data_IF_841570969923
#
_entry.id   IF_841570969923
#
_cell.length_a   1.000
_cell.length_b   1.000
_cell.length_c   1.000
_cell.angle_alpha   90.00
_cell.angle_beta   90.00
_cell.angle_gamma   90.00
#
_symmetry.space_group_name_H-M   'P 1'
#
loop_
_entity.id
_entity.type
_entity.pdbx_description
1 polymer ?
#
# COMPACT_ATOMS: atom_id res chain seq x y z
N UNK A 1 -61.97 48.76 -9.27
CA UNK A 1 -62.36 49.70 -10.38
C UNK A 1 -62.17 48.75 -11.54
N UNK A 2 -62.85 48.22 -12.03
CA UNK A 2 -62.95 47.55 -13.46
C UNK A 2 -64.43 48.17 -14.31
N UNK A 3 -64.40 49.27 -15.18
CA UNK A 3 -65.23 49.13 -15.63
C UNK A 3 -65.34 49.05 -17.14
N UNK A 4 -65.93 47.52 -16.80
CA UNK A 4 -66.54 46.82 -18.07
C UNK A 4 -67.72 47.62 -18.93
N UNK A 5 -67.18 47.46 -20.41
CA UNK A 5 -67.78 48.79 -21.10
C UNK A 5 -69.21 48.57 -21.70
N UNK A 6 -69.94 49.01 -21.24
CA UNK A 6 -71.23 48.99 -22.06
C UNK A 6 -71.11 48.66 -23.43
N UNK A 7 -71.22 47.94 -24.14
CA UNK A 7 -71.01 47.73 -25.71
C UNK A 7 -72.72 47.40 -25.90
N UNK A 8 -72.69 48.61 -26.61
CA UNK A 8 -74.08 48.66 -27.20
C UNK A 8 -73.89 48.73 -28.92
N UNK A 9 -74.76 47.93 -29.30
CA UNK A 9 -74.75 47.36 -30.46
C UNK A 9 -76.24 47.46 -30.89
N UNK A 10 -76.67 48.17 -32.44
CA UNK A 10 -78.06 48.82 -32.91
C UNK A 10 -78.13 46.93 -33.34
N UNK A 11 -79.93 46.99 -33.31
CA UNK A 11 -79.95 45.19 -33.53
C UNK A 11 -81.63 45.94 -34.09
N UNK A 12 -81.96 45.42 -35.68
CA UNK A 12 -82.85 45.44 -36.30
C UNK A 12 -83.69 44.13 -36.23
N UNK A 13 -83.49 43.07 -35.74
CA UNK A 13 -83.90 41.19 -35.46
C UNK A 13 -84.61 41.36 -33.67
N UNK A 14 -85.33 40.69 -33.86
CA UNK A 14 -85.81 40.32 -32.32
C UNK A 14 -84.65 39.29 -31.72
N UNK A 15 -83.82 38.96 -32.62
CA UNK A 15 -82.74 37.84 -31.75
C UNK A 15 -81.66 38.12 -32.31
N UNK A 16 -80.84 38.48 -31.42
CA UNK A 16 -79.08 38.24 -31.56
C UNK A 16 -78.27 37.40 -30.93
N UNK A 17 -77.67 36.37 -31.27
CA UNK A 17 -76.16 36.09 -30.54
C UNK A 17 -74.93 36.87 -30.37
N UNK A 18 -74.75 36.77 -29.07
CA UNK A 18 -73.55 37.52 -28.18
C UNK A 18 -72.81 36.49 -28.56
N UNK A 19 -71.53 37.36 -28.99
CA UNK A 19 -70.58 36.10 -29.60
C UNK A 19 -69.37 37.26 -28.25
N UNK A 20 -68.56 35.88 -28.15
CA UNK A 20 -67.32 36.26 -27.80
C UNK A 20 -67.30 36.72 -25.50
N UNK A 21 -68.15 35.83 -25.32
CA UNK A 21 -68.32 35.81 -23.87
C UNK A 21 -67.42 34.99 -22.89
N UNK A 22 -67.27 35.27 -22.10
CA UNK A 22 -66.37 34.88 -21.12
C UNK A 22 -67.31 33.12 -20.85
N UNK A 23 -66.21 31.94 -21.09
CA UNK A 23 -66.86 31.00 -20.03
C UNK A 23 -66.85 30.84 -18.68
N UNK A 24 -67.71 30.49 -17.86
CA UNK A 24 -68.21 30.12 -16.48
C UNK A 24 -68.65 31.79 -15.98
N UNK A 25 -68.98 32.38 -16.68
CA UNK A 25 -68.77 33.58 -16.12
C UNK A 25 -70.59 34.19 -16.42
N UNK A 26 -70.94 34.78 -15.44
CA UNK A 26 -72.39 35.09 -15.21
C UNK A 26 -72.61 37.00 -15.43
N UNK A 27 -73.34 36.87 -16.82
CA UNK A 27 -73.74 37.73 -17.02
C UNK A 27 -75.28 38.18 -17.04
N UNK A 28 -75.70 39.93 -16.70
CA UNK A 28 -77.01 40.37 -16.94
C UNK A 28 -77.12 41.17 -17.79
N UNK A 29 -78.41 40.79 -18.83
CA UNK A 29 -78.76 41.43 -20.28
C UNK A 29 -79.81 41.75 -19.72
N UNK A 30 -79.96 43.39 -20.10
CA UNK A 30 -81.25 43.75 -20.88
C UNK A 30 -81.36 44.50 -21.86
N UNK A 31 -82.49 44.60 -22.31
CA UNK A 31 -82.58 44.73 -23.98
C UNK A 31 -83.46 46.18 -23.45
N UNK A 32 -83.89 47.44 -24.92
CA UNK A 32 -84.63 48.27 -24.78
C UNK A 32 -84.37 48.52 -26.62
N UNK A 33 -86.24 48.81 -26.76
CA UNK A 33 -86.29 49.01 -28.15
C UNK A 33 -85.90 51.08 -28.60
N UNK A 34 -85.79 51.04 -29.49
CA UNK A 34 -86.39 52.77 -29.92
C UNK A 34 -86.14 53.51 -31.54
N UNK A 35 -86.61 53.90 -31.65
CA UNK A 35 -86.91 54.79 -33.15
C UNK A 35 -86.02 55.34 -33.80
N UNK A 36 -85.84 54.66 -35.09
CA UNK A 36 -84.24 55.13 -35.69
C UNK A 36 -84.20 56.64 -35.97
N UNK A 37 -84.75 57.27 -35.41
CA UNK A 37 -84.54 58.92 -35.61
C UNK A 37 -84.57 59.56 -34.46
N UNK A 38 -84.40 59.45 -33.54
CA UNK A 38 -84.46 59.63 -32.21
C UNK A 38 -83.55 58.89 -30.82
N UNK A 39 -82.10 58.54 -30.86
CA UNK A 39 -81.96 57.90 -29.42
C UNK A 39 -82.44 58.44 -28.35
N UNK A 40 -83.03 59.62 -27.67
CA UNK A 40 -83.71 60.08 -27.23
C UNK A 40 -84.96 59.52 -26.54
N UNK A 41 -85.84 59.07 -27.15
CA UNK A 41 -86.94 58.47 -26.98
C UNK A 41 -87.06 56.49 -27.11
N UNK A 42 -86.16 56.49 -26.42
CA UNK A 42 -86.03 54.67 -25.75
C UNK A 42 -87.22 54.97 -25.49
N UNK A 43 -87.46 53.14 -25.32
CA UNK A 43 -88.55 52.68 -24.51
C UNK A 43 -88.08 52.00 -23.19
N UNK A 44 -88.77 51.75 -22.36
CA UNK A 44 -88.31 51.39 -21.09
C UNK A 44 -87.29 49.53 -21.31
N UNK A 45 -86.17 49.97 -20.25
CA UNK A 45 -85.61 48.82 -20.23
C UNK A 45 -86.30 47.48 -19.94
N UNK A 46 -85.93 46.77 -20.34
CA UNK A 46 -86.40 45.07 -20.19
C UNK A 46 -86.04 44.44 -18.55
N UNK A 47 -86.51 43.60 -17.88
CA UNK A 47 -85.87 43.28 -17.01
C UNK A 47 -85.01 42.50 -17.22
N UNK A 48 -84.11 42.50 -16.18
CA UNK A 48 -82.52 41.72 -16.31
C UNK A 48 -82.70 40.44 -16.60
N UNK A 49 -81.99 40.12 -17.81
CA UNK A 49 -81.59 38.44 -17.56
C UNK A 49 -80.29 37.92 -17.31
N UNK A 50 -80.47 37.48 -15.91
CA UNK A 50 -79.31 36.82 -15.79
C UNK A 50 -79.16 35.58 -16.44
N UNK A 51 -77.86 34.84 -16.47
CA UNK A 51 -77.68 34.04 -16.97
C UNK A 51 -75.88 33.33 -17.14
N UNK A 52 -75.47 32.31 -16.68
CA UNK A 52 -74.39 31.67 -16.69
C UNK A 52 -73.74 31.27 -17.74
N UNK A 53 -72.89 31.45 -17.86
CA UNK A 53 -71.77 30.87 -19.39
C UNK A 53 -71.39 29.06 -19.22
N UNK A 54 -71.89 28.39 -20.04
CA UNK A 54 -70.81 26.63 -19.52
C UNK A 54 -69.75 27.10 -19.37
N UNK A 55 -69.39 26.38 -18.47
CA UNK A 55 -67.42 25.70 -18.67
C UNK A 55 -66.79 25.43 -20.15
N UNK A 56 -65.45 25.82 -20.15
CA UNK A 56 -64.73 25.27 -21.17
C UNK A 56 -63.55 25.01 -21.10
N UNK A 57 -62.73 24.82 -21.62
CA UNK A 57 -61.10 24.67 -21.47
C UNK A 57 -60.96 25.78 -20.72
N UNK A 58 -59.25 25.85 -20.46
CA UNK A 58 -58.65 26.61 -19.88
C UNK A 58 -57.91 27.00 -20.68
N UNK A 59 -58.20 28.56 -20.47
CA UNK A 59 -57.68 29.13 -22.16
C UNK A 59 -56.06 29.77 -21.76
N UNK A 60 -55.77 30.05 -20.30
CA UNK A 60 -54.09 30.01 -19.43
C UNK A 60 -53.50 28.70 -19.33
N UNK A 61 -51.86 28.95 -19.65
CA UNK A 61 -51.42 27.50 -18.96
C UNK A 61 -50.97 28.11 -18.04
N UNK A 62 -50.29 26.93 -16.71
CA UNK A 62 -49.83 27.11 -15.59
C UNK A 62 -48.39 27.96 -15.93
N UNK A 63 -48.72 28.91 -14.88
CA UNK A 63 -47.82 29.62 -14.30
C UNK A 63 -46.20 28.89 -13.81
N UNK A 64 -45.11 29.47 -13.84
CA UNK A 64 -43.86 29.26 -13.14
C UNK A 64 -43.42 27.84 -13.21
N UNK A 65 -43.30 27.07 -15.00
CA UNK A 65 -43.08 25.88 -15.01
C UNK A 65 -41.69 25.79 -14.82
N UNK A 66 -41.41 24.65 -14.00
CA UNK A 66 -39.76 24.73 -13.94
C UNK A 66 -39.63 23.33 -14.02
N UNK A 67 -38.36 22.55 -15.07
CA UNK A 67 -38.28 21.58 -14.83
C UNK A 67 -36.48 20.94 -14.27
N UNK A 68 -36.42 20.24 -13.57
CA UNK A 68 -35.21 20.01 -12.83
C UNK A 68 -34.43 18.54 -12.82
N UNK A 69 -33.49 18.27 -13.40
CA UNK A 69 -33.16 16.79 -13.31
C UNK A 69 -33.04 16.25 -11.87
N UNK A 70 -33.37 15.06 -11.59
CA UNK A 70 -33.83 14.38 -10.39
C UNK A 70 -32.82 13.19 -10.63
N UNK A 71 -32.46 12.52 -10.83
CA UNK A 71 -31.94 11.62 -11.30
C UNK A 71 -31.51 10.97 -12.78
N UNK A 72 -30.68 9.78 -12.79
CA UNK A 72 -30.02 10.27 -14.42
C UNK A 72 -31.50 9.28 -15.61
N UNK A 73 -32.76 9.03 -14.98
CA UNK A 73 -33.26 8.60 -15.63
C UNK A 73 -34.68 9.28 -15.17
N UNK A 74 -34.64 10.42 -14.16
CA UNK A 74 -35.83 11.20 -13.92
C UNK A 74 -35.43 12.33 -13.77
N UNK A 75 -36.59 13.52 -14.24
CA UNK A 75 -36.52 14.51 -13.99
C UNK A 75 -37.88 14.98 -13.20
N UNK A 76 -37.49 16.21 -12.44
CA UNK A 76 -38.80 16.73 -11.50
C UNK A 76 -39.45 17.75 -12.41
N UNK A 77 -40.73 17.85 -12.57
CA UNK A 77 -41.73 19.05 -13.10
C UNK A 77 -42.41 19.65 -12.14
N UNK A 78 -42.44 21.01 -12.06
CA UNK A 78 -43.41 21.88 -10.82
C UNK A 78 -43.76 22.89 -11.83
N UNK A 79 -45.18 23.37 -11.41
CA UNK A 79 -46.06 24.81 -12.16
C UNK A 79 -46.71 25.52 -11.19
N UNK A 80 -46.92 26.41 -11.38
CA UNK A 80 -47.64 27.10 -10.48
C UNK A 80 -49.31 27.24 -10.58
N UNK A 81 -49.94 27.58 -10.07
CA UNK A 81 -51.56 27.67 -10.91
C UNK A 81 -52.08 28.34 -11.69
N UNK A 82 -53.06 27.79 -12.70
CA UNK A 82 -54.14 28.99 -13.94
C UNK A 82 -54.14 30.25 -13.29
N UNK A 83 -53.97 31.16 -13.59
CA UNK A 83 -54.45 32.43 -13.54
C UNK A 83 -55.83 32.51 -13.61
N UNK A 84 -56.48 33.19 -12.43
CA UNK A 84 -57.99 33.11 -12.31
C UNK A 84 -58.83 33.63 -13.32
N UNK A 85 -58.46 34.60 -14.14
CA UNK A 85 -58.93 35.03 -15.85
C UNK A 85 -59.04 34.11 -16.87
N UNK A 86 -58.18 33.22 -16.79
CA UNK A 86 -57.98 32.05 -17.75
C UNK A 86 -58.28 30.91 -17.88
N UNK A 87 -59.26 29.85 -16.46
CA UNK A 87 -59.32 29.16 -16.32
C UNK A 87 -60.70 28.52 -17.13
N UNK A 88 -61.55 29.20 -17.32
CA UNK A 88 -63.36 29.08 -17.87
C UNK A 88 -63.39 27.98 -17.29
N UNK A 89 -63.61 27.68 -16.54
CA UNK A 89 -64.14 26.06 -15.67
C UNK A 89 -63.25 26.13 -14.04
N UNK A 90 -64.11 24.80 -13.58
CA UNK A 90 -63.18 23.81 -12.59
C UNK A 90 -62.19 23.25 -12.64
N UNK A 91 -60.72 23.50 -12.50
CA UNK A 91 -59.67 23.12 -12.58
C UNK A 91 -59.75 21.82 -11.83
N UNK A 92 -59.58 20.50 -12.71
CA UNK A 92 -59.75 19.26 -12.28
C UNK A 92 -58.27 18.80 -12.27
N UNK A 93 -56.92 19.25 -12.76
CA UNK A 93 -56.04 18.49 -13.04
C UNK A 93 -55.16 19.33 -13.88
N UNK A 94 -53.91 18.69 -14.10
CA UNK A 94 -52.64 19.06 -14.91
C UNK A 94 -52.29 17.85 -15.54
N UNK A 95 -51.87 17.96 -16.90
CA UNK A 95 -51.24 17.14 -17.58
C UNK A 95 -50.09 17.57 -17.84
N UNK A 96 -49.20 16.79 -17.67
CA UNK A 96 -47.64 16.80 -18.77
C UNK A 96 -46.84 15.70 -19.92
N UNK A 97 -47.05 16.64 -20.58
CA UNK A 97 -46.58 16.73 -21.82
C UNK A 97 -45.16 16.36 -22.33
N UNK A 98 -44.15 15.59 -22.30
CA UNK A 98 -42.99 15.12 -22.77
C UNK A 98 -42.28 14.51 -23.96
N UNK A 99 -42.06 14.60 -24.32
CA UNK A 99 -40.64 13.77 -25.26
C UNK A 99 -38.87 14.10 -25.45
N UNK A 100 -38.74 13.06 -25.96
CA UNK A 100 -37.32 13.32 -26.01
C UNK A 100 -36.92 13.57 -27.46
N UNK A 101 -35.88 14.42 -27.92
CA UNK A 101 -35.29 15.40 -28.69
C UNK A 101 -35.81 14.22 -29.72
N UNK A 102 -36.48 14.72 -31.42
CA UNK A 102 -35.98 13.80 -32.03
C UNK A 102 -37.69 12.89 -32.65
N UNK A 103 -38.16 12.90 -31.37
CA UNK A 103 -39.75 12.06 -31.48
C UNK A 103 -40.48 13.12 -31.54
N UNK A 104 -40.99 12.26 -32.64
CA UNK A 104 -42.39 13.14 -33.15
C UNK A 104 -43.95 12.70 -32.09
N UNK A 105 -43.81 12.00 -31.28
CA UNK A 105 -44.86 11.15 -30.29
C UNK A 105 -44.58 12.07 -29.34
N UNK A 106 -45.63 12.65 -28.15
CA UNK A 106 -45.79 12.88 -26.91
C UNK A 106 -45.93 11.74 -26.41
N UNK A 107 -45.72 11.60 -25.20
CA UNK A 107 -45.77 11.33 -23.78
C UNK A 107 -46.56 12.01 -22.98
N UNK A 108 -47.80 11.12 -21.89
CA UNK A 108 -48.52 12.03 -21.32
C UNK A 108 -48.97 11.44 -20.16
N UNK A 109 -48.69 12.59 -19.10
CA UNK A 109 -48.68 12.37 -18.05
C UNK A 109 -49.99 13.35 -17.03
N UNK A 110 -51.09 12.84 -16.68
CA UNK A 110 -52.51 13.16 -16.05
C UNK A 110 -52.14 13.13 -14.70
N UNK A 111 -52.00 14.07 -13.88
CA UNK A 111 -52.46 14.68 -12.25
C UNK A 111 -53.37 14.96 -11.92
N UNK A 112 -53.88 14.96 -10.80
CA UNK A 112 -55.08 15.21 -9.95
C UNK A 112 -54.60 16.36 -8.79
N UNK A 113 -55.04 17.69 -8.89
CA UNK A 113 -54.86 18.34 -8.34
C UNK A 113 -53.68 18.59 -7.24
N UNK A 114 -52.28 18.33 -7.85
CA UNK A 114 -50.88 18.15 -7.87
C UNK A 114 -50.20 19.67 -8.55
N UNK A 115 -49.30 19.99 -8.00
CA UNK A 115 -48.20 21.01 -8.73
C UNK A 115 -46.66 20.44 -8.64
N UNK A 116 -46.34 18.92 -8.73
CA UNK A 116 -45.35 18.50 -9.38
C UNK A 116 -45.54 17.49 -9.68
N UNK A 117 -44.33 16.67 -10.61
CA UNK A 117 -44.52 15.10 -10.93
C UNK A 117 -43.02 15.32 -10.96
N UNK A 118 -42.72 13.68 -10.87
CA UNK A 118 -41.50 12.96 -11.05
C UNK A 118 -41.64 12.24 -12.67
N UNK A 119 -41.04 12.57 -13.77
CA UNK A 119 -41.21 11.74 -14.81
C UNK A 119 -39.41 10.90 -14.62
N UNK A 120 -40.11 9.52 -14.34
CA UNK A 120 -38.95 8.29 -14.06
C UNK A 120 -38.96 7.78 -15.55
N UNK A 121 -37.94 6.48 -15.69
CA UNK A 121 -37.62 5.91 -17.34
C UNK A 121 -37.19 6.69 -18.28
N UNK A 122 -36.62 7.78 -18.24
CA UNK A 122 -36.10 8.95 -19.61
C UNK A 122 -35.05 8.30 -19.40
N UNK A 123 -34.20 8.65 -21.12
CA UNK A 123 -32.89 8.01 -21.27
C UNK A 123 -32.17 9.46 -20.56
N UNK A 124 -31.04 8.11 -20.06
CA UNK A 124 -30.11 9.43 -19.79
C UNK A 124 -29.06 10.16 -20.35
N UNK A 125 -29.23 11.05 -20.45
CA UNK A 125 -28.24 12.05 -21.11
C UNK A 125 -28.60 12.17 -22.58
N UNK A 126 -30.30 12.44 -22.21
CA UNK A 126 -31.01 13.18 -23.60
C UNK A 126 -31.89 14.01 -23.42
N UNK A 127 -32.13 14.93 -24.57
CA UNK A 127 -32.79 16.23 -24.50
C UNK A 127 -33.82 15.88 -24.50
N UNK A 128 -35.06 16.46 -23.10
CA UNK A 128 -36.18 16.55 -23.33
C UNK A 128 -36.95 17.66 -23.60
N UNK A 129 -38.04 17.74 -24.23
CA UNK A 129 -39.24 18.62 -24.07
C UNK A 129 -40.25 18.70 -23.21
N UNK A 130 -40.71 19.28 -22.56
CA UNK A 130 -41.84 19.24 -21.71
C UNK A 130 -42.41 20.10 -21.46
N UNK A 131 -43.68 20.40 -21.23
CA UNK A 131 -44.85 21.32 -21.15
C UNK A 131 -46.29 21.06 -20.07
N UNK A 132 -46.84 22.06 -19.98
CA UNK A 132 -47.97 21.36 -19.11
C UNK A 132 -49.53 21.94 -19.24
N UNK A 133 -50.47 21.46 -18.84
CA UNK A 133 -51.57 22.01 -19.52
C UNK A 133 -52.51 21.80 -18.17
N UNK A 134 -53.53 22.89 -17.58
CA UNK A 134 -54.51 22.30 -16.90
C UNK A 134 -55.77 21.83 -17.77
N UNK A 135 -56.81 20.39 -16.93
CA UNK A 135 -57.94 20.66 -17.90
C UNK A 135 -59.44 20.30 -16.42
N UNK A 136 -60.01 20.87 -17.53
CA UNK A 136 -61.69 20.65 -16.82
C UNK A 136 -62.53 19.73 -17.61
N UNK A 137 -63.86 19.59 -16.70
CA UNK A 137 -64.41 18.49 -16.97
C UNK A 137 -64.62 18.24 -18.79
N UNK A 138 -64.57 19.66 -19.42
CA UNK A 138 -64.57 19.70 -21.02
C UNK A 138 -63.42 19.55 -21.71
N UNK A 139 -62.29 19.18 -20.92
CA UNK A 139 -60.95 18.90 -21.51
C UNK A 139 -59.80 19.73 -21.48
N UNK A 140 -58.75 19.54 -22.03
CA UNK A 140 -57.47 19.72 -22.00
C UNK A 140 -57.19 21.54 -22.21
N UNK A 141 -56.40 22.23 -21.87
CA UNK A 141 -56.53 24.01 -21.99
C UNK A 141 -54.94 23.76 -22.59
N UNK A 142 -54.81 25.30 -22.98
CA UNK A 142 -53.15 25.56 -23.99
C UNK A 142 -51.97 25.10 -22.84
N UNK A 143 -51.17 24.63 -23.73
CA UNK A 143 -50.15 24.03 -23.50
C UNK A 143 -49.26 25.36 -22.78
N UNK A 144 -48.19 24.89 -21.86
CA UNK A 144 -47.08 26.19 -21.42
C UNK A 144 -46.19 25.96 -22.35
N UNK A 145 -44.97 27.27 -22.52
CA UNK A 145 -44.23 27.26 -23.09
C UNK A 145 -43.17 26.07 -23.14
N UNK A 146 -42.73 25.63 -23.93
CA UNK A 146 -41.71 24.83 -23.78
C UNK A 146 -40.81 24.83 -23.00
N UNK A 147 -39.90 23.92 -22.25
CA UNK A 147 -38.81 24.01 -21.67
C UNK A 147 -38.22 22.78 -21.77
N UNK A 148 -36.98 22.86 -22.15
CA UNK A 148 -35.75 21.63 -22.55
C UNK A 148 -34.68 21.62 -21.14
N UNK A 149 -34.65 20.32 -20.78
CA UNK A 149 -33.64 20.00 -20.45
C UNK A 149 -33.10 18.46 -20.73
N UNK A 150 -31.98 18.16 -20.26
CA UNK A 150 -30.95 17.42 -20.89
C UNK A 150 -31.15 16.60 -19.35
N UNK A 151 -31.24 14.99 -19.57
CA UNK A 151 -31.40 14.08 -18.04
C UNK A 151 -30.06 13.98 -17.56
N UNK A 152 -30.28 14.22 -15.83
CA UNK A 152 -28.63 13.75 -15.33
C UNK A 152 -28.31 12.66 -16.04
N UNK A 153 -26.78 12.59 -15.68
CA UNK A 153 -25.72 11.42 -16.03
C UNK A 153 -24.99 11.31 -14.65
N UNK A 154 -25.61 10.02 -14.14
CA UNK A 154 -24.73 9.32 -12.85
C UNK A 154 -23.06 8.64 -13.44
N UNK A 155 -22.20 9.22 -12.91
CA UNK A 155 -21.07 8.52 -13.42
C UNK A 155 -20.75 7.73 -12.87
N UNK A 156 -20.61 6.40 -14.15
CA UNK A 156 -19.89 5.12 -13.99
C UNK A 156 -18.07 5.04 -14.17
N UNK A 157 -17.76 4.35 -12.84
CA UNK A 157 -16.68 3.71 -12.69
C UNK A 157 -16.29 3.11 -14.29
N UNK A 158 -15.11 3.56 -14.75
CA UNK A 158 -14.09 2.79 -15.75
C UNK A 158 -13.69 1.77 -15.52
N UNK A 159 -13.42 0.99 -16.51
CA UNK A 159 -12.22 -0.72 -15.73
C UNK A 159 -11.32 -0.50 -15.29
N UNK A 160 -10.71 -1.22 -14.30
CA UNK A 160 -9.44 -0.76 -13.60
C UNK A 160 -8.42 -0.68 -14.30
N UNK A 161 -7.27 -0.43 -14.22
CA UNK A 161 -6.15 0.03 -15.11
C UNK A 161 -5.43 -1.38 -14.13
N UNK A 162 -4.60 -2.00 -14.93
CA UNK A 162 -3.51 -2.72 -14.46
C UNK A 162 -2.73 -3.08 -13.57
N UNK A 163 -2.89 -3.46 -12.56
CA UNK A 163 -1.87 -3.23 -11.26
C UNK A 163 -0.45 -2.94 -11.84
N UNK A 164 0.31 -1.86 -11.48
CA UNK A 164 1.50 -1.18 -11.15
C UNK A 164 2.17 -3.04 -10.73
N UNK A 165 3.82 -2.55 -11.28
CA UNK A 165 5.26 -3.59 -11.24
C UNK A 165 5.03 -3.72 -9.59
N UNK A 166 5.17 -4.48 -8.66
CA UNK A 166 5.59 -4.34 -7.12
C UNK A 166 6.81 -3.49 -7.02
N UNK A 167 6.45 -2.59 -5.70
CA UNK A 167 7.82 -1.57 -5.71
C UNK A 167 8.90 -2.21 -5.31
N UNK A 168 8.95 -3.14 -4.45
CA UNK A 168 9.40 -3.89 -3.66
C UNK A 168 9.56 -5.48 -4.24
N UNK A 169 11.24 -5.29 -4.56
CA UNK A 169 11.32 -7.60 -5.24
C UNK A 169 11.21 -7.99 -4.44
N UNK A 170 11.83 -7.96 -3.25
CA UNK A 170 11.89 -8.46 -1.56
C UNK A 170 12.44 -7.95 -0.72
N UNK A 171 12.24 -8.37 0.57
CA UNK A 171 12.93 -8.24 1.95
C UNK A 171 11.44 -7.59 2.78
N UNK A 172 10.80 -6.22 2.04
CA UNK A 172 9.77 -5.87 3.26
C UNK A 172 8.54 -6.38 2.11
N UNK A 173 7.32 -6.12 2.70
CA UNK A 173 6.31 -6.38 2.15
C UNK A 173 5.86 -4.93 0.94
N UNK A 174 6.11 -5.39 -0.20
CA UNK A 174 5.91 -4.69 -1.03
C UNK A 174 4.36 -4.12 -1.51
N UNK A 175 3.81 -3.25 -2.41
CA UNK A 175 2.57 -2.72 -2.26
C UNK A 175 2.73 -2.75 -4.04
N UNK A 176 1.39 -2.92 -5.09
CA UNK A 176 0.65 -2.74 -5.97
C UNK A 176 -0.13 -1.79 -6.23
N UNK A 177 -0.77 -1.01 -7.34
CA UNK A 177 -1.70 -0.18 -6.90
C UNK A 177 -2.17 -0.58 -8.44
N UNK A 178 -3.26 0.00 -8.51
CA UNK A 178 -4.47 0.06 -9.43
C UNK A 178 -5.01 1.61 -9.19
N UNK A 179 -5.73 2.19 -10.84
CA UNK A 179 -6.71 3.32 -10.77
C UNK A 179 -7.76 2.82 -11.42
N UNK A 180 -8.80 3.32 -11.30
CA UNK A 180 -9.82 3.80 -12.49
C UNK A 180 -10.58 4.88 -12.19
N UNK A 181 -10.89 5.67 -13.29
CA UNK A 181 -11.47 6.82 -13.75
C UNK A 181 -13.21 6.83 -13.09
N UNK A 182 -13.58 7.97 -13.21
CA UNK A 182 -15.45 8.16 -13.00
C UNK A 182 -15.63 9.06 -14.62
N UNK A 183 -15.40 7.56 -15.63
CA UNK A 183 -15.32 8.44 -17.39
C UNK A 183 -16.28 7.44 -17.98
N UNK A 184 -17.02 6.70 -17.46
CA UNK A 184 -17.75 5.31 -18.26
C UNK A 184 -19.29 5.28 -17.54
N UNK A 185 -19.99 6.26 -17.90
CA UNK A 185 -20.05 7.41 -18.29
C UNK A 185 -19.43 8.86 -17.40
N UNK A 186 -18.82 9.99 -17.65
CA UNK A 186 -18.27 10.98 -16.89
C UNK A 186 -19.81 11.84 -16.06
N UNK A 187 -19.86 11.88 -15.08
CA UNK A 187 -21.10 12.68 -14.42
C UNK A 187 -21.60 13.96 -15.38
N UNK A 188 -22.61 14.08 -15.24
CA UNK A 188 -22.98 15.46 -16.23
C UNK A 188 -24.76 16.08 -15.74
N UNK A 189 -24.80 17.56 -15.89
CA UNK A 189 -26.48 17.64 -16.13
C UNK A 189 -26.95 17.35 -14.16
N UNK A 190 -26.15 17.66 -13.06
CA UNK A 190 -26.39 16.99 -11.60
C UNK A 190 -26.44 15.86 -11.69
N UNK A 191 -25.81 14.75 -12.17
CA UNK A 191 -25.53 13.43 -12.05
C UNK A 191 -25.09 13.11 -10.80
N UNK A 192 -24.98 12.17 -10.47
CA UNK A 192 -24.35 11.82 -8.69
C UNK A 192 -23.01 11.68 -9.47
N UNK A 193 -21.64 11.76 -8.35
CA UNK A 193 -20.14 11.31 -8.60
C UNK A 193 -20.29 9.58 -8.31
N UNK A 194 -19.17 8.99 -8.97
CA UNK A 194 -18.96 7.37 -8.55
C UNK A 194 -18.85 7.19 -7.46
N UNK A 195 -19.31 5.89 -6.64
CA UNK A 195 -19.48 5.80 -5.82
C UNK A 195 -18.20 4.58 -5.30
N UNK A 196 -17.44 5.02 -4.00
CA UNK A 196 -16.41 4.00 -3.92
C UNK A 196 -14.50 4.38 -4.09
N UNK A 197 -14.04 3.60 -3.54
CA UNK A 197 -12.44 4.93 -4.57
C UNK A 197 -12.24 4.17 -5.66
N UNK A 198 -11.66 5.19 -6.15
CA UNK A 198 -10.60 5.44 -7.32
C UNK A 198 -9.41 4.83 -7.34
N UNK A 199 -8.74 4.39 -6.17
CA UNK A 199 -7.60 4.08 -5.94
C UNK A 199 -8.20 2.44 -5.23
N UNK A 200 -7.07 1.70 -5.41
CA UNK A 200 -6.59 0.59 -4.77
C UNK A 200 -5.33 -0.13 -4.06
N UNK A 201 -5.07 -0.35 -3.72
CA UNK A 201 -3.61 -0.79 -3.01
C UNK A 201 -3.70 -2.27 -2.65
N UNK A 202 -3.08 -3.25 -3.21
CA UNK A 202 -2.77 -4.26 -2.44
C UNK A 202 -1.45 -4.80 -2.00
N UNK A 203 -0.79 -5.64 -1.34
CA UNK A 203 0.67 -6.31 -1.16
C UNK A 203 0.92 -7.45 -2.52
N UNK A 204 2.25 -7.31 -2.36
CA UNK A 204 2.69 -8.32 -2.95
C UNK A 204 4.22 -8.20 -2.67
N UNK A 205 4.74 -9.52 -3.42
CA UNK A 205 6.39 -9.66 -2.51
C UNK A 205 6.87 -9.68 -1.19
N UNK A 206 5.99 -10.93 -0.61
CA UNK A 206 6.39 -11.37 0.80
C UNK A 206 7.72 -12.00 1.27
N UNK A 207 8.32 -12.33 -0.61
CA UNK A 207 9.23 -13.55 0.00
C UNK A 207 10.79 -12.39 0.15
N UNK A 208 11.74 -12.99 1.25
CA UNK A 208 12.99 -12.74 1.70
C UNK A 208 14.03 -12.08 0.75
N UNK A 209 14.63 -11.45 1.02
CA UNK A 209 15.61 -11.53 -0.52
C UNK A 209 16.68 -11.96 0.25
N UNK A 210 17.75 -12.70 -0.42
CA UNK A 210 18.73 -13.50 -1.02
C UNK A 210 19.58 -12.73 0.47
N UNK A 211 20.25 -13.49 1.68
CA UNK A 211 21.42 -12.61 2.24
C UNK A 211 22.87 -13.61 2.12
N UNK A 212 23.48 -12.90 1.54
CA UNK A 212 24.92 -13.22 0.94
C UNK A 212 25.49 -13.41 2.55
N UNK A 213 26.39 -14.68 2.39
CA UNK A 213 27.06 -14.40 3.18
C UNK A 213 28.14 -13.78 3.61
N UNK A 214 28.60 -13.65 4.98
CA UNK A 214 29.88 -12.84 5.35
C UNK A 214 30.50 -13.54 6.24
N UNK A 215 32.36 -13.17 6.13
CA UNK A 215 32.83 -14.02 6.99
C UNK A 215 32.53 -13.34 8.64
N UNK A 216 33.11 -14.42 9.06
CA UNK A 216 33.10 -13.66 11.06
C UNK A 216 34.45 -13.31 10.75
N UNK A 217 34.60 -12.24 11.89
CA UNK A 217 36.01 -12.03 12.30
C UNK A 217 37.31 -13.30 12.53
N UNK A 218 38.55 -12.92 12.16
CA UNK A 218 39.21 -14.21 12.34
C UNK A 218 39.52 -14.93 13.61
N UNK A 219 39.43 -15.61 14.01
CA UNK A 219 39.69 -16.65 15.43
C UNK A 219 40.91 -15.97 15.66
N UNK A 220 41.29 -16.02 17.15
CA UNK A 220 42.47 -16.11 17.65
C UNK A 220 43.30 -17.22 16.95
N UNK A 221 44.88 -17.23 16.60
CA UNK A 221 45.65 -18.32 16.14
C UNK A 221 45.95 -19.06 17.33
N UNK A 222 45.67 -20.63 16.87
CA UNK A 222 46.12 -21.58 17.83
C UNK A 222 47.60 -21.25 18.40
N UNK A 223 47.69 -21.67 19.62
CA UNK A 223 49.26 -22.21 19.86
C UNK A 223 50.21 -23.53 18.74
N UNK A 224 51.63 -22.84 19.20
CA UNK A 224 52.33 -23.92 18.07
C UNK A 224 52.48 -25.19 18.12
N UNK A 225 51.98 -25.86 17.09
CA UNK A 225 51.45 -27.53 17.07
C UNK A 225 53.14 -28.28 17.92
N UNK A 226 54.14 -27.68 17.95
CA UNK A 226 55.81 -27.99 18.65
C UNK A 226 55.47 -27.26 20.15
N UNK A 227 56.19 -27.89 20.68
CA UNK A 227 57.19 -27.79 22.03
C UNK A 227 58.48 -27.03 21.72
N UNK A 228 59.03 -27.81 20.68
CA UNK A 228 60.53 -27.11 20.17
C UNK A 228 60.80 -27.01 18.90
N UNK A 229 61.21 -25.98 18.36
CA UNK A 229 61.38 -26.29 16.72
C UNK A 229 60.59 -25.86 15.86
N UNK A 230 60.40 -25.95 14.38
CA UNK A 230 59.96 -25.35 13.33
C UNK A 230 58.20 -26.38 13.31
N UNK A 231 57.18 -25.62 13.90
CA UNK A 231 55.51 -26.17 13.40
C UNK A 231 55.04 -25.05 12.74
N UNK A 232 53.71 -25.05 13.00
CA UNK A 232 52.37 -24.29 12.73
C UNK A 232 51.44 -23.81 13.65
N UNK A 233 50.86 -22.45 13.38
CA UNK A 233 49.67 -22.11 14.15
C UNK A 233 48.54 -21.99 13.26
N UNK A 234 47.48 -21.95 13.69
CA UNK A 234 46.00 -22.09 12.41
C UNK A 234 45.48 -21.30 13.11
N UNK A 235 44.40 -20.55 12.43
CA UNK A 235 43.25 -20.25 13.02
C UNK A 235 42.04 -19.73 12.01
N UNK A 236 40.65 -20.07 12.78
CA UNK A 236 39.35 -20.39 11.76
C UNK A 236 38.51 -18.90 11.82
N UNK A 237 37.87 -18.89 10.87
CA UNK A 237 36.43 -17.99 10.68
C UNK A 237 35.27 -18.89 10.23
N UNK A 238 34.13 -18.19 10.31
CA UNK A 238 32.81 -18.64 9.96
C UNK A 238 31.99 -17.89 9.28
N UNK A 239 31.34 -18.37 8.18
CA UNK A 239 30.88 -17.63 7.68
C UNK A 239 29.38 -17.45 8.32
N UNK A 240 29.02 -16.75 8.79
CA UNK A 240 28.28 -16.08 9.76
C UNK A 240 27.74 -14.73 10.19
N UNK A 241 28.49 -13.49 9.63
CA UNK A 241 28.52 -12.39 9.77
C UNK A 241 28.33 -11.64 8.48
N UNK A 242 26.79 -11.81 7.63
CA UNK A 242 25.59 -12.81 8.17
C UNK A 242 25.83 -14.00 7.46
N UNK A 243 25.30 -15.05 8.32
CA UNK A 243 25.00 -16.26 7.86
C UNK A 243 24.25 -16.36 6.12
N UNK A 244 24.50 -16.90 5.53
CA UNK A 244 23.31 -16.75 3.59
C UNK A 244 22.25 -17.90 4.28
N UNK A 245 21.37 -16.99 3.61
CA UNK A 245 20.12 -17.10 3.43
C UNK A 245 18.55 -16.89 2.37
N UNK A 246 18.34 -17.57 2.36
CA UNK A 246 17.07 -17.25 1.38
C UNK A 246 18.23 -17.51 -0.15
N UNK A 247 18.52 -18.27 -0.57
CA UNK A 247 19.25 -17.94 -2.12
C UNK A 247 20.46 -17.49 -1.94
N UNK A 248 21.03 -16.95 -0.86
CA UNK A 248 22.03 -15.74 -1.02
C UNK A 248 23.18 -16.94 -1.16
N UNK A 249 24.20 -16.15 -2.02
CA UNK A 249 25.82 -16.75 -2.33
C UNK A 249 26.32 -17.18 -0.68
N UNK A 250 27.24 -18.27 -0.63
CA UNK A 250 28.05 -18.48 0.39
C UNK A 250 29.07 -17.66 0.29
N UNK A 251 30.06 -17.44 1.45
CA UNK A 251 31.33 -16.98 1.69
C UNK A 251 32.67 -17.60 0.76
N UNK A 252 33.32 -16.45 0.09
CA UNK A 252 33.98 -17.10 -1.31
C UNK A 252 35.38 -16.84 -0.33
N UNK A 253 36.48 -17.90 -0.51
CA UNK A 253 37.78 -18.03 0.11
C UNK A 253 37.47 -19.46 1.36
N UNK A 254 38.83 -19.64 1.86
CA UNK A 254 38.98 -20.46 2.81
C UNK A 254 38.88 -19.76 4.33
N UNK A 255 38.14 -21.34 5.16
CA UNK A 255 37.89 -20.80 6.05
C UNK A 255 39.01 -20.95 7.08
N UNK A 256 40.22 -21.27 6.68
CA UNK A 256 41.05 -21.67 7.46
C UNK A 256 42.67 -20.85 6.80
N UNK A 257 43.11 -20.63 8.04
CA UNK A 257 44.67 -20.21 7.48
C UNK A 257 45.55 -20.20 8.73
N UNK A 258 47.07 -20.75 8.24
CA UNK A 258 47.66 -21.02 8.77
C UNK A 258 48.84 -20.39 8.29
N UNK A 259 50.12 -20.49 9.46
CA UNK A 259 50.98 -19.55 9.24
C UNK A 259 52.66 -20.61 10.23
N UNK A 260 53.52 -20.35 9.67
CA UNK A 260 55.29 -21.24 10.18
C UNK A 260 55.04 -20.00 11.79
N UNK A 261 55.37 -21.14 12.91
CA UNK A 261 56.02 -20.74 14.30
C UNK A 261 57.20 -21.82 14.40
N UNK A 262 58.23 -20.85 15.21
CA UNK A 262 59.60 -21.57 16.12
C UNK A 262 59.43 -21.39 17.57
N UNK A 263 59.25 -22.58 18.21
CA UNK A 263 59.76 -22.76 19.20
C UNK A 263 60.95 -22.81 19.59
N UNK A 264 61.40 -23.09 21.15
CA UNK A 264 62.93 -22.70 20.92
C UNK A 264 63.89 -24.42 20.47
N UNK A 265 64.80 -24.16 20.71
CA UNK A 265 66.03 -25.10 19.99
C UNK A 265 65.51 -26.39 20.85
N UNK A 266 65.30 -27.16 20.01
CA UNK A 266 65.03 -28.97 19.99
C UNK A 266 66.61 -29.75 20.50
N UNK A 267 66.70 -30.65 21.79
CA UNK A 267 67.58 -31.02 22.31
C UNK A 267 67.16 -32.36 21.54
N UNK A 268 68.61 -32.77 21.26
CA UNK A 268 68.86 -34.79 20.66
C UNK A 268 69.85 -35.13 21.99
N UNK A 269 68.75 -36.27 22.40
CA UNK A 269 69.58 -37.29 23.35
C UNK A 269 70.43 -38.13 22.07
N UNK A 270 71.69 -37.77 22.63
CA UNK A 270 72.79 -38.68 22.29
C UNK A 270 72.94 -40.07 22.80
N UNK A 271 72.52 -40.30 23.29
CA UNK A 271 72.49 -41.83 24.47
C UNK A 271 73.32 -41.52 25.63
N UNK A 272 72.94 -42.76 26.23
CA UNK A 272 73.92 -42.67 28.10
C UNK A 272 75.16 -43.60 27.85
N UNK A 273 75.83 -43.14 28.85
CA UNK A 273 77.77 -43.31 28.65
C UNK A 273 77.96 -43.78 30.14
N UNK A 274 78.74 -44.75 30.24
CA UNK A 274 79.42 -45.16 31.87
C UNK A 274 80.37 -44.03 32.24
N UNK A 275 80.78 -43.71 31.46
CA UNK A 275 82.34 -42.68 31.84
C UNK A 275 81.71 -41.34 30.83
N UNK A 276 81.75 -39.93 31.50
CA UNK A 276 81.86 -38.97 30.55
C UNK A 276 82.97 -37.79 30.88
N UNK A 277 84.18 -37.69 29.74
CA UNK A 277 85.03 -36.67 30.31
C UNK A 277 84.47 -35.65 30.66
N UNK A 278 84.78 -35.02 31.41
CA UNK A 278 83.21 -33.69 31.62
C UNK A 278 84.11 -32.66 32.67
N UNK A 279 83.94 -31.53 32.31
CA UNK A 279 83.83 -30.58 34.00
C UNK A 279 83.02 -30.83 34.61
N UNK A 280 82.73 -30.74 36.11
CA UNK A 280 81.28 -30.57 36.88
C UNK A 280 80.83 -29.19 36.64
N UNK A 281 79.49 -28.37 35.98
CA UNK A 281 79.40 -27.00 35.87
C UNK A 281 78.53 -27.13 37.00
N UNK A 282 77.79 -27.55 37.36
CA UNK A 282 77.18 -27.32 38.51
C UNK A 282 75.58 -28.45 39.14
N UNK A 283 75.23 -28.18 40.12
CA UNK A 283 73.91 -28.87 41.00
C UNK A 283 72.73 -28.60 40.93
N UNK A 284 71.42 -29.10 40.53
CA UNK A 284 70.03 -28.76 41.04
C UNK A 284 69.62 -30.18 42.00
N UNK A 285 70.34 -31.06 42.41
CA UNK A 285 69.91 -32.31 43.03
C UNK A 285 68.82 -31.44 44.26
N UNK A 286 69.26 -30.29 44.81
CA UNK A 286 68.48 -29.64 45.51
C UNK A 286 67.00 -29.22 45.50
N UNK A 287 66.82 -28.91 44.19
CA UNK A 287 65.57 -28.73 43.77
C UNK A 287 64.94 -29.79 43.01
N UNK A 288 65.15 -31.37 43.39
CA UNK A 288 64.45 -32.28 43.15
C UNK A 288 63.07 -32.56 44.21
N UNK A 289 61.82 -32.55 43.98
CA UNK A 289 60.98 -32.84 44.78
C UNK A 289 60.86 -34.62 44.74
N UNK A 290 61.35 -35.25 45.46
CA UNK A 290 61.04 -36.77 45.06
C UNK A 290 59.71 -37.88 45.30
N UNK A 291 58.91 -36.65 45.80
CA UNK A 291 57.72 -37.33 45.76
C UNK A 291 56.29 -36.59 45.00
N UNK A 292 57.19 -35.97 43.77
CA UNK A 292 56.43 -35.23 42.46
C UNK A 292 56.96 -36.27 41.21
N UNK A 293 55.92 -35.66 40.04
CA UNK A 293 56.40 -36.62 38.83
C UNK A 293 57.38 -36.64 38.14
N UNK A 294 57.90 -37.15 38.27
CA UNK A 294 59.40 -37.39 37.66
C UNK A 294 59.89 -37.32 36.42
N UNK A 295 59.51 -37.39 35.46
CA UNK A 295 59.31 -37.13 33.86
C UNK A 295 60.27 -35.35 33.75
N UNK A 296 58.45 -34.82 34.67
CA UNK A 296 58.77 -33.54 34.15
C UNK A 296 59.54 -32.84 34.65
N UNK A 297 60.11 -33.16 36.00
CA UNK A 297 61.17 -32.54 36.94
C UNK A 297 62.50 -32.77 35.72
N UNK A 298 62.79 -34.03 35.55
CA UNK A 298 63.99 -34.38 35.04
C UNK A 298 64.30 -33.21 33.38
N UNK A 299 63.01 -33.12 32.61
CA UNK A 299 63.13 -32.19 31.55
C UNK A 299 63.68 -30.67 31.71
N UNK A 300 63.17 -30.48 33.11
CA UNK A 300 63.71 -29.02 33.37
C UNK A 300 64.94 -28.97 34.00
N UNK A 301 65.24 -29.87 34.60
CA UNK A 301 66.75 -30.31 35.44
C UNK A 301 67.61 -30.08 33.64
N UNK A 302 67.68 -31.32 32.78
CA UNK A 302 67.99 -31.07 32.03
C UNK A 302 67.94 -29.84 30.48
N UNK A 303 67.40 -29.20 30.74
CA UNK A 303 67.18 -27.90 30.41
C UNK A 303 68.12 -27.12 30.68
N UNK A 304 68.35 -26.70 32.52
CA UNK A 304 69.14 -26.11 33.62
C UNK A 304 70.63 -26.56 32.84
N UNK A 305 70.38 -27.63 32.95
CA UNK A 305 72.23 -28.46 32.65
C UNK A 305 72.66 -27.52 31.26
N UNK A 306 71.47 -27.99 30.44
CA UNK A 306 71.78 -27.31 28.72
C UNK A 306 72.58 -25.79 29.07
N UNK A 307 71.63 -24.93 29.61
CA UNK A 307 71.60 -23.69 29.65
C UNK A 307 72.96 -23.29 30.42
N UNK A 308 73.44 -24.05 31.57
CA UNK A 308 74.70 -23.86 32.30
C UNK A 308 76.01 -24.03 31.16
N UNK A 309 75.45 -25.26 30.19
CA UNK A 309 76.37 -25.83 29.52
C UNK A 309 77.25 -24.76 28.43
N UNK A 310 75.75 -24.33 27.48
CA UNK A 310 76.12 -23.54 26.57
C UNK A 310 76.81 -22.38 27.25
N UNK A 311 76.15 -21.45 28.75
CA UNK A 311 77.37 -20.16 29.19
C UNK A 311 78.67 -20.64 29.72
N UNK A 312 78.75 -21.97 29.69
CA UNK A 312 80.05 -22.01 29.60
C UNK A 312 81.25 -22.83 28.39
N UNK A 313 80.37 -22.64 27.46
CA UNK A 313 80.63 -23.20 26.09
C UNK A 313 81.33 -24.08 25.88
N UNK A 314 80.20 -25.13 26.24
CA UNK A 314 80.44 -26.29 26.27
C UNK A 314 79.76 -26.80 25.06
N UNK A 315 79.74 -27.89 24.39
CA UNK A 315 79.51 -28.33 23.05
C UNK A 315 78.46 -29.57 23.68
N UNK A 316 78.73 -30.60 24.38
CA UNK A 316 78.33 -31.23 25.21
C UNK A 316 77.82 -31.75 26.63
N UNK A 317 76.80 -31.57 26.78
CA UNK A 317 76.51 -31.93 28.53
C UNK A 317 75.60 -33.05 28.59
N UNK A 318 75.66 -33.49 30.14
CA UNK A 318 75.44 -34.59 30.67
C UNK A 318 74.48 -34.03 31.91
N UNK A 319 74.30 -34.97 32.41
CA UNK A 319 73.05 -35.12 33.43
C UNK A 319 73.87 -37.48 34.24
N UNK A 320 74.44 -36.41 35.56
CA UNK A 320 74.41 -37.57 36.49
C UNK A 320 73.83 -37.46 37.57
N UNK A 321 73.13 -38.48 38.80
CA UNK A 321 72.24 -38.36 39.72
C UNK A 321 71.55 -37.42 39.61
N UNK A 322 70.41 -37.40 38.81
CA UNK A 322 69.31 -36.67 38.24
C UNK A 322 69.20 -35.27 38.50
N UNK A 323 70.29 -34.76 38.67
CA UNK A 323 70.87 -32.97 38.75
C UNK A 323 71.98 -32.37 39.02
N UNK A 324 72.91 -33.75 38.78
CA UNK A 324 74.62 -32.88 38.37
C UNK A 324 75.09 -32.80 37.22
N UNK A 325 75.04 -31.65 36.77
CA UNK A 325 75.61 -30.77 35.63
C UNK A 325 76.80 -31.08 35.01
N UNK A 326 77.30 -31.63 33.96
CA UNK A 326 78.53 -31.99 33.63
C UNK A 326 78.46 -31.36 32.11
N UNK A 327 80.01 -30.87 31.65
CA UNK A 327 80.11 -30.08 30.48
C UNK A 327 81.23 -31.06 29.77
N UNK A 328 81.24 -31.20 28.12
CA UNK A 328 82.44 -31.44 27.52
C UNK A 328 82.64 -30.71 26.42
N UNK A 329 83.58 -30.14 25.83
CA UNK A 329 84.08 -29.42 24.19
C UNK A 329 84.42 -30.56 23.36
N UNK A 330 84.42 -31.87 23.95
CA UNK A 330 84.69 -32.95 22.82
C UNK A 330 83.87 -34.26 23.18
N UNK A 331 83.48 -34.48 21.55
CA UNK A 331 82.70 -35.92 21.52
C UNK A 331 82.81 -36.85 22.34
N UNK A 332 81.76 -37.63 22.85
CA UNK A 332 82.21 -38.41 23.55
C UNK A 332 82.97 -39.95 22.96
N UNK A 333 82.31 -40.02 22.02
CA UNK A 333 82.88 -41.18 21.14
C UNK A 333 84.32 -41.34 21.36
N UNK A 334 85.17 -40.31 21.28
CA UNK A 334 86.79 -40.60 21.58
C UNK A 334 87.30 -41.86 22.38
N UNK A 335 86.64 -41.93 24.01
CA UNK A 335 86.99 -42.47 25.04
C UNK A 335 86.39 -43.19 25.64
N UNK A 336 85.10 -43.42 25.43
CA UNK A 336 83.84 -43.68 26.15
C UNK A 336 83.29 -44.86 25.60
N UNK A 337 82.90 -46.37 26.66
CA UNK A 337 81.36 -47.04 26.00
C UNK A 337 80.32 -47.20 26.28
N UNK A 338 79.57 -46.63 25.69
CA UNK A 338 77.71 -47.04 25.29
C UNK A 338 77.23 -47.79 25.92
N UNK A 339 76.58 -46.96 27.20
CA UNK A 339 75.60 -47.77 28.15
C UNK A 339 74.59 -48.67 27.54
N UNK A 340 74.20 -50.11 27.36
CA UNK A 340 73.18 -50.39 26.65
C UNK A 340 71.80 -50.05 27.16
N UNK A 341 71.75 -49.96 28.16
CA UNK A 341 70.35 -49.42 29.09
C UNK A 341 70.57 -48.57 30.38
N UNK A 342 69.85 -47.22 29.69
CA UNK A 342 69.96 -46.54 31.51
C UNK A 342 68.64 -45.64 31.41
N UNK A 343 67.84 -46.32 32.92
CA UNK A 343 66.82 -45.51 33.30
C UNK A 343 67.06 -44.63 34.61
N UNK A 344 66.51 -43.15 34.44
CA UNK A 344 66.66 -42.46 35.57
C UNK A 344 66.39 -43.50 36.45
N UNK A 345 67.02 -44.14 37.36
CA UNK A 345 66.36 -44.55 38.48
C UNK A 345 67.39 -44.53 39.25
N UNK A 346 67.11 -44.90 41.08
CA UNK A 346 67.87 -44.76 42.24
C UNK A 346 68.53 -46.62 41.93
N UNK A 347 69.74 -46.20 42.53
CA UNK A 347 70.80 -46.82 42.41
C UNK A 347 72.11 -47.33 41.05
N UNK A 348 72.07 -45.82 40.62
CA UNK A 348 72.83 -45.62 39.25
C UNK A 348 74.43 -44.95 40.31
N UNK A 349 75.69 -45.42 39.86
CA UNK A 349 76.45 -44.49 40.27
C UNK A 349 77.44 -44.31 38.90
N UNK A 350 77.65 -43.42 38.28
CA UNK A 350 78.55 -43.35 37.36
C UNK A 350 77.74 -43.33 36.01
N UNK A 351 76.64 -42.88 35.64
CA UNK A 351 75.96 -43.38 34.45
C UNK A 351 75.72 -41.75 34.17
N UNK A 352 76.06 -41.34 32.79
CA UNK A 352 75.80 -39.48 32.07
C UNK A 352 74.84 -40.20 31.23
N UNK A 353 73.55 -39.05 30.99
CA UNK A 353 72.86 -39.07 29.96
C UNK A 353 73.43 -37.59 29.14
N UNK A 354 73.74 -38.27 27.92
CA UNK A 354 74.55 -36.76 27.19
C UNK A 354 73.88 -36.12 26.21
N UNK A 355 73.84 -34.88 26.06
CA UNK A 355 73.20 -34.36 25.38
C UNK A 355 74.11 -33.50 24.37
N UNK A 356 73.75 -33.29 22.91
CA UNK A 356 74.44 -32.41 22.28
C UNK A 356 73.57 -31.46 21.94
N UNK A 357 74.25 -30.27 22.22
CA UNK A 357 74.07 -29.00 22.13
C UNK A 357 74.39 -28.70 20.34
N UNK A 358 72.95 -28.49 19.57
CA UNK A 358 72.95 -28.37 18.38
C UNK A 358 73.11 -26.96 18.14
N UNK A 359 74.41 -26.47 17.96
CA UNK A 359 75.01 -25.31 17.23
C UNK A 359 73.61 -24.27 16.83
#
# INVERSE_FOLDING_TARGET
MNLESKKRTLITSTERAILRLSANSRYEIQVKAYKTFNTQLAGPWSEFLTLKTNESVPRTSPTSVKVVSSTPSSIKVSWGPIPKYGRNGIILGFVVFYREQGSFKWSERDVTLVYSLELTGLTTGKLYSVTVAGYTKIGRGTKSTRKSIIVGVDGGWSSWSTWTSCNQSCGTAGFQERSRGCTEPAPSNGGKTCQGAAWESHGCNAQSCPVHGGWSKWGNWTECSVTCGAGVMSRGRYCDNPVPAYGGRRCEGSNNDSKSCRTGVCIAEVGCYESFPSDRLGSFTDEIDWFAYFSSQMQMIVKKCAHLAVKKRQRFFAVEDFGNCYGARVSPFGSASKATQCNFGVGLKNYYYVYEISS
#
